data_IF_499883284359
#
_entry.id   IF_499883284359
#
_cell.length_a   1.000
_cell.length_b   1.000
_cell.length_c   1.000
_cell.angle_alpha   90.00
_cell.angle_beta   90.00
_cell.angle_gamma   90.00
#
_symmetry.space_group_name_H-M   'P 1'
#
loop_
_entity.id
_entity.type
_entity.pdbx_description
1 polymer ?
#
# COMPACT_ATOMS: atom_id res chain seq x y z
N UNK A 1 12.96 8.17 21.20
CA UNK A 1 11.59 7.68 21.34
C UNK A 1 10.78 6.53 21.95
N UNK A 2 9.74 6.77 22.65
CA UNK A 2 9.33 5.20 22.85
C UNK A 2 8.83 4.28 21.65
N UNK A 3 8.95 3.57 21.65
CA UNK A 3 8.32 2.70 20.41
C UNK A 3 7.06 2.19 20.53
N UNK A 4 6.40 1.33 20.00
CA UNK A 4 4.98 0.73 20.08
C UNK A 4 5.03 0.16 20.91
N UNK A 5 4.03 0.51 22.00
CA UNK A 5 3.31 -0.61 23.31
C UNK A 5 2.59 -1.91 22.63
N UNK A 6 2.11 -1.70 21.63
CA UNK A 6 1.00 -2.88 20.70
C UNK A 6 1.61 -3.03 19.20
N UNK A 7 1.51 -3.90 18.70
CA UNK A 7 1.40 -4.20 17.54
C UNK A 7 0.15 -5.18 17.03
N UNK A 8 -0.31 -4.75 16.55
CA UNK A 8 -1.68 -5.28 15.24
C UNK A 8 -1.20 -6.05 14.34
N UNK A 9 -1.33 -7.64 14.51
CA UNK A 9 -0.98 -7.74 12.74
C UNK A 9 -2.27 -8.30 12.44
N UNK A 10 -2.45 -7.54 11.16
CA UNK A 10 -3.67 -8.16 10.29
C UNK A 10 -3.54 -9.21 9.03
N UNK A 11 -3.91 -10.42 9.12
CA UNK A 11 -3.59 -11.53 8.38
C UNK A 11 -3.98 -10.65 7.19
N UNK A 12 -3.27 -10.81 5.99
CA UNK A 12 -3.54 -10.66 4.61
C UNK A 12 -4.95 -10.61 3.98
N UNK A 13 -5.37 -9.91 3.10
CA UNK A 13 -6.19 -10.14 2.55
C UNK A 13 -6.27 -10.68 1.16
N UNK A 14 -7.07 -12.08 0.85
CA UNK A 14 -7.11 -12.58 -0.42
C UNK A 14 -7.27 -11.72 -1.88
N UNK A 15 -7.55 -10.13 -1.49
CA UNK A 15 -8.19 -9.66 -2.27
C UNK A 15 -7.68 -8.18 -1.95
N UNK A 16 -7.64 -7.55 -3.38
CA UNK A 16 -7.09 -6.05 -3.68
C UNK A 16 -7.44 -5.03 -4.11
N UNK A 17 -7.60 -3.70 -4.10
CA UNK A 17 -8.47 -3.04 -4.66
C UNK A 17 -7.68 -2.34 -5.55
N UNK A 18 -7.99 -2.23 -7.07
CA UNK A 18 -7.57 -1.87 -8.27
C UNK A 18 -7.17 -0.91 -7.86
N UNK A 19 -7.76 0.26 -6.79
CA UNK A 19 -7.60 1.69 -6.41
C UNK A 19 -7.76 2.38 -8.27
N UNK A 20 -7.70 3.50 -8.06
CA UNK A 20 -7.76 4.25 -9.16
C UNK A 20 -9.51 4.51 -9.83
N UNK A 21 -10.41 5.66 -9.30
CA UNK A 21 -11.31 6.02 -10.11
C UNK A 21 -10.99 6.92 -11.27
N UNK A 22 -11.67 7.28 -11.83
CA UNK A 22 -11.60 7.96 -13.25
C UNK A 22 -11.92 9.21 -13.30
N UNK A 23 -12.82 9.26 -11.99
CA UNK A 23 -12.89 11.05 -11.14
C UNK A 23 -12.34 10.98 -9.90
N UNK A 24 -10.43 11.54 -10.12
CA UNK A 24 -9.87 12.01 -8.79
C UNK A 24 -10.21 13.04 -7.77
N UNK A 25 -9.52 13.26 -6.91
CA UNK A 25 -8.15 13.61 -6.80
C UNK A 25 -7.36 12.37 -5.62
N UNK A 26 -6.26 12.39 -5.81
CA UNK A 26 -4.89 13.10 -5.47
C UNK A 26 -3.87 12.84 -5.43
N UNK A 27 -3.02 13.73 -6.01
CA UNK A 27 -1.38 13.44 -6.07
C UNK A 27 -0.99 12.78 -4.83
N UNK A 28 -0.44 11.56 -4.99
CA UNK A 28 0.34 10.86 -3.33
C UNK A 28 0.57 12.13 -2.41
N UNK A 29 0.24 11.93 -1.14
CA UNK A 29 0.57 13.31 -0.71
C UNK A 29 1.84 13.47 -0.06
N UNK A 30 2.50 12.96 -0.21
CA UNK A 30 4.44 12.29 -0.45
C UNK A 30 4.71 13.04 -1.97
N UNK A 31 4.28 12.85 -3.23
CA UNK A 31 4.60 13.32 -4.46
C UNK A 31 4.50 15.13 -3.98
N UNK A 32 2.94 15.33 -3.26
CA UNK A 32 2.59 16.87 -3.56
C UNK A 32 3.37 17.57 -2.03
N UNK A 33 3.87 16.65 -1.38
CA UNK A 33 4.71 17.68 -0.51
C UNK A 33 6.22 17.80 -0.92
N UNK A 34 6.66 17.09 -1.67
CA UNK A 34 8.20 17.06 -2.09
C UNK A 34 8.22 18.00 -3.64
N UNK A 35 9.58 18.73 -3.36
CA UNK A 35 10.36 19.68 -4.44
C UNK A 35 9.91 19.13 -5.45
N UNK A 36 9.63 20.47 -6.68
CA UNK A 36 9.19 19.97 -7.80
C UNK A 36 10.53 18.85 -8.73
N UNK A 37 11.55 19.64 -8.23
CA UNK A 37 12.78 18.49 -8.78
C UNK A 37 12.81 17.27 -8.33
N UNK A 38 12.53 17.08 -6.65
CA UNK A 38 12.57 15.64 -5.91
C UNK A 38 10.99 14.64 -7.09
N UNK A 39 10.12 15.36 -7.02
CA UNK A 39 8.99 14.92 -7.56
C UNK A 39 9.16 14.30 -8.92
N UNK A 40 9.82 15.30 -10.05
CA UNK A 40 10.17 14.73 -10.90
C UNK A 40 11.07 13.57 -11.01
N UNK A 41 12.04 13.56 -10.36
CA UNK A 41 12.97 12.59 -9.86
C UNK A 41 12.08 10.86 -9.75
N UNK A 42 10.70 10.89 -8.76
CA UNK A 42 10.26 10.34 -8.09
C UNK A 42 9.22 9.83 -9.20
N UNK A 43 8.87 10.26 -10.18
CA UNK A 43 8.29 9.61 -11.48
C UNK A 43 9.16 8.77 -12.42
N UNK A 44 10.09 9.00 -12.68
CA UNK A 44 11.08 8.71 -13.25
C UNK A 44 11.38 7.84 -12.77
N UNK A 45 11.58 7.21 -11.61
CA UNK A 45 12.12 6.09 -10.59
C UNK A 45 10.76 5.30 -11.17
N UNK A 46 9.33 5.58 -10.56
CA UNK A 46 8.28 4.85 -10.88
C UNK A 46 8.39 4.27 -11.78
N UNK A 47 7.74 4.99 -13.28
CA UNK A 47 8.40 4.11 -15.15
C UNK A 47 10.01 3.71 -14.68
N UNK A 48 10.56 3.57 -14.33
CA UNK A 48 11.99 2.87 -14.48
C UNK A 48 11.41 1.54 -13.82
N UNK A 49 11.10 1.69 -12.61
CA UNK A 49 10.48 0.30 -11.70
C UNK A 49 9.48 -0.45 -12.80
N UNK A 50 8.41 0.12 -13.05
CA UNK A 50 7.51 -0.44 -14.00
C UNK A 50 8.25 -0.97 -15.77
N UNK A 51 8.41 -0.34 -15.99
CA UNK A 51 9.73 -1.33 -17.55
C UNK A 51 10.58 -2.42 -17.03
N UNK A 52 11.41 -2.45 -15.97
CA UNK A 52 11.82 -3.32 -15.24
C UNK A 52 11.37 -4.43 -14.38
N UNK A 53 10.01 -4.45 -14.45
CA UNK A 53 9.43 -5.23 -13.90
C UNK A 53 8.83 -6.16 -14.62
N UNK A 54 9.03 -7.08 -14.45
CA UNK A 54 7.82 -8.56 -15.25
C UNK A 54 6.56 -7.74 -15.65
N UNK A 55 5.89 -8.11 -17.22
CA UNK A 55 4.34 -7.67 -17.25
C UNK A 55 3.52 -8.44 -16.40
N UNK A 56 2.97 -7.40 -16.26
CA UNK A 56 1.35 -7.41 -14.89
C UNK A 56 2.36 -7.62 -13.30
N UNK A 57 2.96 -7.70 -12.85
CA UNK A 57 3.57 -8.07 -11.51
C UNK A 57 3.48 -6.73 -11.02
N UNK A 58 3.56 -5.61 -11.52
CA UNK A 58 3.16 -4.15 -10.95
C UNK A 58 1.79 -3.76 -12.09
N UNK A 59 0.95 -3.56 -11.36
CA UNK A 59 -0.14 -2.28 -12.16
C UNK A 59 0.07 -1.03 -12.19
N UNK A 60 -0.30 -0.37 -13.11
CA UNK A 60 -0.62 1.08 -13.21
C UNK A 60 -1.59 1.45 -12.42
N UNK A 61 -1.37 2.23 -11.30
CA UNK A 61 -2.54 2.50 -10.07
C UNK A 61 -2.03 3.21 -9.35
N UNK A 62 -2.51 4.61 -9.06
CA UNK A 62 -1.90 4.96 -7.67
C UNK A 62 -1.78 4.54 -6.46
N UNK A 63 -0.35 5.19 -5.98
CA UNK A 63 -0.37 4.35 -5.00
C UNK A 63 -1.78 4.45 -3.22
N UNK A 64 -1.62 3.62 -2.31
CA UNK A 64 -2.93 3.90 -1.47
C UNK A 64 -1.99 3.21 -0.54
N UNK A 65 -2.71 3.82 0.74
CA UNK A 65 -2.08 3.38 1.82
C UNK A 65 -2.61 1.93 2.32
N UNK A 66 -1.62 1.38 2.62
CA UNK A 66 -1.95 -0.16 2.79
C UNK A 66 -2.96 -1.10 3.19
N UNK A 67 -3.93 -0.13 4.38
CA UNK A 67 -5.42 -0.17 4.67
C UNK A 67 -6.66 0.15 4.04
N UNK A 68 -6.30 0.92 2.68
CA UNK A 68 -6.82 0.72 1.30
C UNK A 68 -6.86 0.33 0.60
N UNK A 69 -5.71 -0.33 0.07
CA UNK A 69 -4.69 -1.12 -0.55
C UNK A 69 -5.48 -2.70 -0.70
N UNK A 70 -5.77 -3.00 0.44
CA UNK A 70 -6.07 -3.94 1.10
C UNK A 70 -7.61 -4.16 1.38
N UNK A 71 -7.90 -5.19 0.81
CA UNK A 71 -10.02 -5.34 0.68
C UNK A 71 -10.37 -6.27 1.82
N UNK A 72 -11.29 -6.32 2.28
CA UNK A 72 -11.64 -7.50 2.95
C UNK A 72 -12.37 -7.11 3.89
N UNK A 73 -13.67 -8.25 4.27
CA UNK A 73 -14.76 -7.87 5.35
C UNK A 73 -14.69 -6.83 6.52
N UNK A 74 -12.85 -7.41 6.91
CA UNK A 74 -12.66 -6.00 8.41
C UNK A 74 -12.14 -5.07 7.88
N UNK A 75 -11.44 -5.16 6.75
CA UNK A 75 -11.08 -3.61 5.86
C UNK A 75 -11.70 -2.40 5.72
N UNK A 76 -13.35 -3.02 5.21
CA UNK A 76 -14.21 -2.46 5.17
C UNK A 76 -15.15 -1.79 5.97
N UNK A 77 -15.06 -2.31 7.42
CA UNK A 77 -15.52 -2.46 8.78
C UNK A 77 -15.07 -1.42 9.39
N UNK A 78 -13.59 -1.44 9.45
CA UNK A 78 -13.13 -0.29 10.09
C UNK A 78 -13.26 1.29 9.58
N UNK A 79 -13.60 2.08 9.80
CA UNK A 79 -13.81 3.88 9.45
C UNK A 79 -12.07 4.42 9.02
N UNK A 80 -12.54 5.08 7.83
CA UNK A 80 -10.95 5.53 7.70
C UNK A 80 -10.23 6.62 8.80
N UNK A 81 -11.55 7.26 9.84
CA UNK A 81 -10.78 8.00 10.76
C UNK A 81 -10.25 7.00 11.37
N UNK A 82 -10.39 5.79 11.77
CA UNK A 82 -9.94 4.88 12.90
C UNK A 82 -8.41 4.45 12.09
N UNK A 83 -8.28 4.07 11.20
CA UNK A 83 -6.98 4.47 10.25
C UNK A 83 -5.99 5.12 10.87
N UNK A 84 -6.39 6.23 10.38
CA UNK A 84 -5.57 7.59 10.60
C UNK A 84 -5.34 8.19 11.90
N UNK A 85 -6.18 8.33 12.92
CA UNK A 85 -5.68 8.84 14.14
C UNK A 85 -5.75 7.81 15.23
N UNK A 86 -5.06 6.60 14.85
CA UNK A 86 -4.75 5.47 16.09
C UNK A 86 -3.43 5.84 16.72
N UNK A 87 -3.71 5.40 18.22
CA UNK A 87 -2.85 5.86 19.38
C UNK A 87 -1.27 5.99 18.88
N UNK A 88 -0.75 6.56 19.31
CA UNK A 88 1.02 6.75 18.69
C UNK A 88 1.72 5.74 19.44
N UNK A 89 0.96 4.77 20.36
CA UNK A 89 1.46 3.08 21.01
C UNK A 89 0.88 2.41 20.28
N UNK A 90 0.36 2.28 19.37
CA UNK A 90 -0.06 1.48 18.55
C UNK A 90 -0.06 1.58 17.70
N UNK A 91 0.88 0.09 16.71
CA UNK A 91 1.14 -0.01 14.85
C UNK A 91 0.54 -0.74 14.84
N UNK A 92 0.24 -0.67 13.09
CA UNK A 92 -0.86 -1.95 12.87
C UNK A 92 0.02 -2.03 11.77
N UNK A 93 0.29 -3.59 11.41
CA UNK A 93 1.64 -3.86 10.31
C UNK A 93 0.14 -5.22 9.76
N UNK A 94 0.22 -4.95 8.24
CA UNK A 94 -0.60 -6.04 7.53
C UNK A 94 0.49 -7.24 6.96
N UNK A 95 -0.18 -8.70 6.61
CA UNK A 95 0.82 -9.65 6.03
C UNK A 95 0.60 -9.01 4.55
N UNK A 96 1.82 -9.36 3.72
CA UNK A 96 1.77 -9.22 2.03
C UNK A 96 2.24 -10.31 1.62
N UNK A 97 1.84 -10.93 0.79
CA UNK A 97 3.11 -11.94 -0.12
C UNK A 97 3.49 -11.86 -0.66
N UNK A 98 3.67 -10.69 -1.15
CA UNK A 98 5.01 -9.69 -2.29
C UNK A 98 5.97 -9.25 -1.32
N UNK A 99 5.63 -8.10 0.06
CA UNK A 99 6.08 -7.71 0.63
C UNK A 99 6.60 -7.79 1.76
N UNK A 100 5.98 -8.83 2.65
CA UNK A 100 6.18 -9.77 4.20
C UNK A 100 5.41 -8.75 4.98
N UNK A 101 5.85 -7.41 5.73
CA UNK A 101 4.97 -7.02 6.64
C UNK A 101 4.90 -5.63 6.02
N UNK A 102 3.98 -4.91 5.82
CA UNK A 102 3.35 -3.70 5.72
C UNK A 102 2.94 -2.53 6.74
N UNK A 103 3.12 -1.25 7.19
CA UNK A 103 2.60 -1.17 8.06
C UNK A 103 1.33 -0.57 7.31
N UNK A 104 0.36 -0.40 8.48
CA UNK A 104 -1.25 0.24 7.39
C UNK A 104 -0.78 1.23 6.47
N UNK A 105 -0.41 2.36 7.35
CA UNK A 105 0.05 3.19 6.34
C UNK A 105 0.63 3.88 5.47
N UNK A 106 1.55 2.82 5.25
CA UNK A 106 2.98 2.67 4.12
C UNK A 106 1.70 2.89 2.71
N UNK A 107 2.73 3.34 1.46
CA UNK A 107 1.89 2.94 0.29
C UNK A 107 2.41 2.18 -0.22
N UNK A 108 1.45 1.75 -0.92
CA UNK A 108 1.29 0.16 -1.23
C UNK A 108 1.19 0.12 -3.17
N UNK A 109 1.81 -0.03 -4.21
CA UNK A 109 1.11 -0.13 -5.45
C UNK A 109 0.09 -1.37 -5.46
N UNK A 110 -0.38 -1.21 -6.94
CA UNK A 110 -1.33 -2.37 -6.85
C UNK A 110 -0.45 -3.68 -7.76
N UNK A 111 -0.89 -4.96 -7.33
CA UNK A 111 -0.48 -6.03 -7.73
C UNK A 111 -1.32 -7.23 -7.43
N UNK A 112 -0.85 -7.93 -8.18
CA UNK A 112 -2.13 -9.48 -8.64
C UNK A 112 -1.60 -10.82 -7.01
N UNK A 113 0.26 -10.62 -6.64
CA UNK A 113 0.52 -11.84 -5.95
C UNK A 113 -0.80 -11.74 -4.65
N UNK A 114 -1.42 -13.00 -4.29
CA UNK A 114 -2.20 -13.59 -3.13
C UNK A 114 -1.26 -14.30 -2.31
N UNK A 115 -1.41 -14.20 -1.01
CA UNK A 115 -1.15 -15.35 -0.65
C UNK A 115 -1.76 -16.38 -0.21
N UNK A 116 -3.20 -16.20 -0.61
CA UNK A 116 -3.78 -17.73 -1.30
C UNK A 116 -3.55 -18.56 -2.08
N UNK A 117 -2.92 -17.75 -2.80
CA UNK A 117 -2.30 -18.62 -4.19
C UNK A 117 -0.78 -19.13 -3.96
N UNK A 118 -0.59 -20.35 -4.49
CA UNK A 118 0.51 -21.40 -4.29
C UNK A 118 1.75 -19.92 -5.31
N UNK A 119 2.57 -19.66 -4.67
CA UNK A 119 4.17 -18.59 -4.87
C UNK A 119 4.57 -19.78 -6.31
N UNK A 120 4.62 -19.56 -7.26
CA UNK A 120 5.71 -19.75 -8.54
C UNK A 120 6.52 -20.53 -8.16
N UNK A 121 7.05 -21.28 -8.50
CA UNK A 121 8.91 -21.86 -8.22
C UNK A 121 9.82 -20.80 -8.65
N UNK A 122 10.92 -20.90 -7.57
CA UNK A 122 11.97 -19.88 -7.73
C UNK A 122 12.70 -20.14 -8.74
#
# INVERSE_FOLDING_TARGET
>A
MAGPEIVVLIPESTRKATGGSSEGPEVDAISAGLPATVRAKLEELREEVLLKSPKGSVRPGGLLPAYRRFQGNMYRNVPDNAWAQRSAKVEVVIASGLRGLVASRDTVPAYALSMAEPTPPF
#
